data_IF_043043567426
#
_entry.id   IF_043043567426
#
_cell.length_a   1.000
_cell.length_b   1.000
_cell.length_c   1.000
_cell.angle_alpha   90.00
_cell.angle_beta   90.00
_cell.angle_gamma   90.00
#
_symmetry.space_group_name_H-M   'P 1'
#
loop_
_entity.id
_entity.type
_entity.pdbx_description
1 polymer ?
#
# COMPACT_ATOMS: atom_id res chain seq x y z
N UNK A 1 4.81 -8.29 12.86
CA UNK A 1 4.51 -9.22 12.03
C UNK A 1 3.42 -10.06 12.63
N UNK A 2 2.12 -10.11 11.83
CA UNK A 2 1.42 -10.72 12.80
C UNK A 2 1.17 -12.37 12.33
N UNK A 3 1.86 -13.25 12.96
CA UNK A 3 2.01 -14.65 12.27
C UNK A 3 1.10 -15.44 11.84
N UNK A 4 0.38 -15.23 10.64
CA UNK A 4 -0.31 -15.42 10.01
C UNK A 4 -0.02 -17.13 9.28
N UNK A 5 -1.04 -17.52 9.26
CA UNK A 5 -1.50 -19.04 8.75
C UNK A 5 -1.23 -19.64 7.20
N UNK A 6 0.02 -19.88 7.07
CA UNK A 6 -0.01 -19.77 5.55
C UNK A 6 -0.94 -20.56 4.28
N UNK A 7 -1.76 -19.81 3.46
CA UNK A 7 -2.77 -20.58 3.04
C UNK A 7 -1.98 -21.62 1.80
N UNK A 8 -2.97 -22.84 1.23
CA UNK A 8 -2.76 -23.72 0.12
C UNK A 8 -2.48 -22.81 -1.16
N UNK A 9 -2.56 -21.72 -1.44
CA UNK A 9 -2.76 -20.84 -2.94
C UNK A 9 -1.01 -19.94 -2.15
N UNK A 10 -0.67 -20.10 -1.31
CA UNK A 10 0.64 -18.90 -0.80
C UNK A 10 1.80 -19.44 -1.82
N UNK A 11 2.68 -18.46 -2.20
CA UNK A 11 3.97 -19.09 -2.94
C UNK A 11 4.74 -19.48 -2.21
N UNK A 12 5.79 -20.33 -2.46
CA UNK A 12 6.79 -21.05 -2.15
C UNK A 12 7.94 -20.20 -1.95
N UNK A 13 8.92 -20.15 -0.67
CA UNK A 13 10.06 -18.92 -1.41
C UNK A 13 10.74 -19.30 -2.14
N UNK A 14 11.13 -20.25 -2.75
CA UNK A 14 12.05 -20.20 -3.75
C UNK A 14 11.36 -19.77 -5.25
N UNK A 15 9.76 -19.79 -5.58
CA UNK A 15 9.40 -19.09 -6.58
C UNK A 15 9.15 -17.54 -6.16
N UNK A 16 8.68 -17.35 -4.90
CA UNK A 16 8.98 -15.73 -4.33
C UNK A 16 10.38 -15.29 -4.63
N UNK A 17 11.69 -15.61 -4.67
CA UNK A 17 12.62 -15.68 -4.80
C UNK A 17 12.62 -14.89 -6.36
N UNK A 18 12.21 -15.31 -7.09
CA UNK A 18 12.49 -15.12 -8.76
C UNK A 18 11.69 -14.03 -9.06
N UNK A 19 10.43 -13.51 -8.20
CA UNK A 19 9.62 -12.44 -8.59
C UNK A 19 9.75 -11.65 -7.91
N UNK A 20 10.37 -11.50 -6.41
CA UNK A 20 10.69 -10.67 -5.68
C UNK A 20 11.33 -9.58 -6.13
N UNK A 21 12.17 -9.75 -7.08
CA UNK A 21 13.59 -8.82 -7.18
C UNK A 21 13.19 -7.65 -8.22
N UNK A 22 11.69 -8.46 -9.16
CA UNK A 22 11.25 -7.54 -10.20
C UNK A 22 10.20 -6.82 -9.91
N UNK A 23 9.42 -6.97 -8.73
CA UNK A 23 8.43 -6.47 -7.81
C UNK A 23 8.81 -5.29 -6.96
N UNK A 24 10.20 -5.59 -6.67
CA UNK A 24 10.92 -4.55 -5.31
C UNK A 24 11.54 -3.49 -6.50
N UNK A 25 12.05 -4.02 -7.64
CA UNK A 25 12.27 -2.91 -8.97
C UNK A 25 11.33 -1.87 -9.76
N UNK A 26 10.18 -2.64 -9.53
CA UNK A 26 8.69 -1.82 -9.67
C UNK A 26 8.46 -0.95 -8.79
N UNK A 27 8.57 -1.12 -7.66
CA UNK A 27 8.15 -0.55 -6.80
C UNK A 27 8.79 0.57 -6.38
N UNK A 28 10.62 0.57 -6.93
CA UNK A 28 11.39 1.69 -6.52
C UNK A 28 11.27 3.10 -7.47
N UNK A 29 11.36 2.28 -8.94
CA UNK A 29 10.73 2.89 -9.80
C UNK A 29 9.55 3.42 -9.90
N UNK A 30 8.24 3.27 -8.95
CA UNK A 30 7.41 3.95 -9.06
C UNK A 30 7.25 4.93 -7.88
N UNK A 31 8.36 4.92 -6.99
CA UNK A 31 8.85 5.43 -5.89
C UNK A 31 9.18 6.93 -6.28
N UNK A 32 10.56 6.75 -6.85
CA UNK A 32 11.03 7.81 -7.39
C UNK A 32 10.15 8.66 -8.52
N UNK A 33 9.32 8.37 -8.99
CA UNK A 33 8.16 9.09 -9.66
C UNK A 33 7.22 9.81 -9.04
N UNK A 34 7.22 9.54 -7.40
CA UNK A 34 6.00 10.38 -6.61
C UNK A 34 6.44 11.26 -5.95
N UNK A 35 5.58 12.50 -6.26
CA UNK A 35 6.03 13.48 -5.73
C UNK A 35 6.16 13.60 -3.50
N UNK A 36 5.24 12.68 -3.47
CA UNK A 36 4.75 12.72 -1.93
C UNK A 36 6.35 11.82 -1.57
N UNK A 37 6.88 11.12 -2.08
CA UNK A 37 8.01 9.96 -0.99
C UNK A 37 7.79 8.70 -0.72
N UNK A 38 6.13 9.06 -0.14
CA UNK A 38 6.14 7.40 0.92
C UNK A 38 5.61 6.28 0.25
N UNK A 39 6.51 5.36 0.30
CA UNK A 39 6.44 4.38 -0.30
C UNK A 39 5.00 3.39 0.38
N UNK A 40 4.24 2.56 0.07
CA UNK A 40 3.14 1.90 0.25
C UNK A 40 3.61 1.19 1.57
N UNK A 41 3.45 1.44 2.72
CA UNK A 41 3.96 0.22 4.23
C UNK A 41 3.46 -0.94 3.86
N UNK A 42 3.14 -1.78 2.93
CA UNK A 42 2.87 -3.29 2.67
C UNK A 42 3.51 -3.91 2.27
N UNK A 43 3.76 -5.12 2.47
CA UNK A 43 4.75 -6.29 2.37
C UNK A 43 4.49 -6.43 0.64
N UNK A 44 5.31 -6.67 -0.11
CA UNK A 44 4.93 -7.10 -1.83
C UNK A 44 4.88 -8.81 -1.96
N UNK A 45 5.15 -9.51 -0.82
CA UNK A 45 4.46 -10.67 -0.83
C UNK A 45 3.25 -11.34 -0.48
N UNK A 46 2.77 -10.23 0.74
CA UNK A 46 1.38 -10.21 1.01
C UNK A 46 0.59 -10.08 -0.16
N UNK A 47 0.45 -9.20 -0.68
CA UNK A 47 -0.09 -8.44 -1.45
C UNK A 47 0.08 -9.45 -2.99
N UNK A 48 0.80 -10.41 -3.30
CA UNK A 48 1.31 -11.13 -4.46
C UNK A 48 0.48 -12.43 -3.67
N UNK A 49 0.43 -12.97 -2.49
CA UNK A 49 -0.24 -13.86 -2.28
C UNK A 49 -2.11 -13.90 -1.78
N UNK A 50 -2.05 -12.51 -1.66
CA UNK A 50 -3.75 -11.69 -2.02
C UNK A 50 -3.64 -11.79 -3.07
N UNK A 51 -3.00 -11.43 -4.21
CA UNK A 51 -3.80 -11.94 -5.56
C UNK A 51 -4.11 -13.27 -6.35
N UNK A 52 -2.89 -14.61 -5.96
CA UNK A 52 -2.90 -15.41 -6.02
C UNK A 52 -4.36 -16.30 -5.23
N UNK A 53 -4.47 -15.43 -3.70
CA UNK A 53 -5.97 -16.38 -3.13
C UNK A 53 -7.16 -16.18 -3.71
N UNK A 54 -7.04 -15.13 -4.36
CA UNK A 54 -8.28 -14.77 -4.88
C UNK A 54 -8.19 -15.18 -6.29
N UNK A 55 -7.46 -15.27 -7.19
CA UNK A 55 -7.37 -16.25 -8.39
C UNK A 55 -7.51 -17.91 -8.08
N UNK A 56 -7.49 -18.31 -6.91
CA UNK A 56 -7.87 -19.53 -6.36
C UNK A 56 -9.16 -19.64 -6.28
N UNK A 57 -9.57 -18.85 -5.48
CA UNK A 57 -10.88 -18.97 -5.34
C UNK A 57 -11.97 -18.24 -5.57
N UNK A 58 -11.92 -17.46 -6.42
CA UNK A 58 -12.70 -16.54 -7.57
C UNK A 58 -13.18 -15.54 -6.51
N UNK A 59 -13.16 -15.29 -4.89
CA UNK A 59 -13.89 -14.11 -4.53
C UNK A 59 -13.40 -12.92 -4.71
N UNK A 60 -14.64 -11.79 -4.34
CA UNK A 60 -14.06 -10.41 -4.54
C UNK A 60 -13.34 -10.00 -3.96
N UNK A 61 -12.63 -8.91 -3.95
CA UNK A 61 -10.90 -7.88 -3.23
C UNK A 61 -11.96 -7.91 -1.62
N UNK A 62 -13.27 -7.47 -1.68
CA UNK A 62 -13.89 -6.94 -0.27
C UNK A 62 -14.28 -8.11 0.85
N UNK A 63 -14.41 -8.74 0.30
CA UNK A 63 -14.32 -10.70 0.73
C UNK A 63 -13.10 -11.02 1.81
N UNK A 64 -11.67 -10.52 1.13
CA UNK A 64 -10.34 -10.68 1.38
C UNK A 64 -10.68 -11.15 2.78
N UNK A 65 -9.77 -11.73 3.50
CA UNK A 65 -9.39 -12.16 4.79
C UNK A 65 -8.69 -11.13 5.36
N UNK A 66 -8.98 -10.96 6.48
CA UNK A 66 -8.51 -9.16 7.41
C UNK A 66 -6.38 -9.73 7.31
N UNK A 67 -6.25 -10.63 7.49
CA UNK A 67 -4.64 -11.10 7.61
C UNK A 67 -4.13 -10.63 6.40
N UNK A 68 -4.76 -10.21 4.88
CA UNK A 68 -4.02 -9.46 3.91
C UNK A 68 -3.97 -8.25 4.01
N UNK A 69 -2.95 -7.28 3.52
CA UNK A 69 -2.94 -5.81 3.68
C UNK A 69 -4.28 -5.31 3.10
N UNK A 70 -5.08 -4.46 3.59
CA UNK A 70 -6.17 -3.37 3.43
C UNK A 70 -6.21 -2.79 1.95
N UNK A 71 -7.35 -3.38 1.37
CA UNK A 71 -7.56 -3.11 0.45
C UNK A 71 -7.42 -1.76 -0.18
N UNK A 72 -7.92 -0.93 1.09
CA UNK A 72 -8.32 0.46 0.90
C UNK A 72 -7.09 1.52 0.97
N UNK A 73 -7.65 2.32 0.16
CA UNK A 73 -6.17 3.62 -0.05
C UNK A 73 -5.95 3.95 1.39
N UNK A 74 -4.88 4.45 2.16
CA UNK A 74 -5.20 5.16 3.29
C UNK A 74 -5.44 6.59 2.88
N UNK A 75 -6.73 6.59 3.51
CA UNK A 75 -7.25 8.17 3.45
C UNK A 75 -6.14 8.74 4.20
N UNK A 76 -5.20 9.23 3.42
CA UNK A 76 -4.53 10.47 4.09
C UNK A 76 -5.62 11.98 3.70
N UNK A 77 -6.18 11.62 5.17
CA UNK A 77 -6.90 13.26 5.70
C UNK A 77 -5.81 14.37 5.24
N UNK A 78 -6.49 15.11 4.29
CA UNK A 78 -5.81 15.81 3.74
C UNK A 78 -6.90 17.19 4.97
N UNK A 79 -6.47 17.47 5.84
CA UNK A 79 -7.04 18.48 7.00
C UNK A 79 -7.68 19.59 5.79
N UNK A 80 -8.52 20.05 6.19
CA UNK A 80 -9.37 21.34 5.18
C UNK A 80 -8.77 22.52 6.59
N UNK A 81 -7.73 23.31 6.10
CA UNK A 81 -7.21 24.26 7.41
C UNK A 81 -6.17 24.85 7.53
N UNK A 82 -5.13 24.28 6.25
CA UNK A 82 -3.70 24.62 6.11
C UNK A 82 -3.40 25.94 5.23
N UNK A 83 -4.84 26.42 4.97
CA UNK A 83 -5.01 27.82 3.84
C UNK A 83 -5.23 29.23 4.95
N UNK A 84 -4.62 29.56 5.72
CA UNK A 84 -4.84 31.13 6.71
C UNK A 84 -3.89 31.66 5.91
N UNK A 85 -4.20 32.63 5.42
CA UNK A 85 -3.74 33.58 4.63
C UNK A 85 -3.34 34.45 5.35
N UNK A 86 -2.20 34.77 5.90
CA UNK A 86 -1.84 36.09 6.89
C UNK A 86 -2.07 37.17 5.39
N UNK A 87 -2.81 37.99 6.01
CA UNK A 87 -3.02 39.24 5.45
C UNK A 87 -2.33 40.59 6.67
N UNK A 88 -1.73 41.11 6.62
CA UNK A 88 -1.54 42.07 7.25
C UNK A 88 -1.91 43.55 7.21
N UNK A 89 -3.36 43.58 7.30
CA UNK A 89 -3.70 45.38 7.22
C UNK A 89 -3.97 46.25 8.80
N UNK A 90 -3.13 47.27 8.67
CA UNK A 90 -3.62 48.80 9.13
C UNK A 90 -2.79 48.86 10.43
N UNK A 91 -1.70 49.64 9.76
CA UNK A 91 -1.26 50.39 10.66
C UNK A 91 -1.78 51.93 11.02
N UNK A 92 -2.30 51.91 12.49
CA UNK A 92 -2.75 53.38 13.13
C UNK A 92 -1.85 54.22 12.99
N UNK A 93 -2.62 55.58 12.41
CA UNK A 93 -2.44 56.77 12.26
C UNK A 93 -3.35 57.81 12.26
#
# INVERSE_FOLDING_TARGET
MNERKPYLSDISDARWALIEPTLTAWRQARLERRPTGQPASVELRNVFNAILYVNRTGIAWKYLPHDFPSYKPSTTTMQPGAMRGSSPNSTTS
#
